data_IF_563831566866
#
_entry.id   IF_563831566866
#
_cell.length_a   1.000
_cell.length_b   1.000
_cell.length_c   1.000
_cell.angle_alpha   90.00
_cell.angle_beta   90.00
_cell.angle_gamma   90.00
#
_symmetry.space_group_name_H-M   'P 1'
#
loop_
_entity.id
_entity.type
_entity.pdbx_description
1 polymer ?
#
# COMPACT_ATOMS: atom_id res chain seq x y z
N UNK A 1 48.83 12.70 16.85
CA UNK A 1 47.73 11.58 17.11
C UNK A 1 46.76 11.93 15.55
N UNK A 2 46.90 10.58 15.84
CA UNK A 2 46.03 9.81 14.09
C UNK A 2 44.70 10.67 14.50
N UNK A 3 44.13 11.26 13.42
CA UNK A 3 42.50 11.42 13.47
C UNK A 3 41.85 10.30 12.55
N UNK A 4 41.87 9.15 13.28
CA UNK A 4 41.01 8.16 12.47
C UNK A 4 39.65 8.64 12.38
N UNK A 5 39.36 8.89 10.76
CA UNK A 5 38.40 9.35 10.68
C UNK A 5 36.90 8.22 11.02
N UNK A 6 35.98 8.31 11.73
CA UNK A 6 35.19 7.55 11.94
C UNK A 6 34.70 6.33 10.71
N UNK A 7 34.97 5.37 10.80
CA UNK A 7 34.55 4.40 9.82
C UNK A 7 32.94 4.71 9.88
N UNK A 8 31.95 5.21 8.67
CA UNK A 8 30.76 5.11 8.79
C UNK A 8 30.42 3.87 7.99
N UNK A 9 29.02 3.38 8.65
CA UNK A 9 28.20 2.31 7.52
C UNK A 9 27.83 2.99 6.93
N UNK A 10 27.12 1.57 5.98
CA UNK A 10 27.22 1.65 4.58
C UNK A 10 25.76 2.98 4.74
N UNK A 11 24.96 2.68 5.65
CA UNK A 11 23.69 3.75 5.76
C UNK A 11 23.98 4.94 6.09
N UNK A 12 24.74 5.12 7.04
CA UNK A 12 25.65 6.57 7.79
C UNK A 12 25.99 7.65 6.19
N UNK A 13 26.83 6.44 5.53
CA UNK A 13 27.38 7.11 4.09
C UNK A 13 26.21 7.70 3.57
N UNK A 14 25.09 7.06 3.02
CA UNK A 14 23.57 7.23 2.67
C UNK A 14 22.91 8.68 2.35
N UNK A 15 23.02 8.27 4.56
CA UNK A 15 22.07 9.93 5.27
C UNK A 15 23.03 10.85 4.70
N UNK A 16 24.40 10.97 4.92
CA UNK A 16 25.14 12.03 4.76
C UNK A 16 25.48 12.32 3.07
N UNK A 17 25.36 11.84 2.23
CA UNK A 17 24.85 11.65 0.70
C UNK A 17 23.94 12.42 0.84
N UNK A 18 22.87 11.67 1.17
CA UNK A 18 21.12 12.66 1.37
C UNK A 18 20.83 13.88 2.01
N UNK A 19 21.76 14.25 2.81
CA UNK A 19 21.62 15.47 3.55
C UNK A 19 22.30 16.26 2.74
N UNK A 20 23.58 16.09 2.29
CA UNK A 20 24.98 17.19 1.74
C UNK A 20 24.15 17.44 0.08
N UNK A 21 22.48 16.37 -0.53
CA UNK A 21 21.92 16.25 -1.31
C UNK A 21 22.75 15.65 -2.72
N UNK A 22 23.91 15.27 -2.72
CA UNK A 22 24.75 14.39 -3.58
C UNK A 22 24.29 13.46 -4.29
N UNK A 23 23.08 12.47 -3.13
CA UNK A 23 22.37 11.48 -3.83
C UNK A 23 21.38 11.69 -2.92
N UNK A 24 20.17 11.41 -4.03
CA UNK A 24 18.36 11.78 -3.49
C UNK A 24 18.39 10.00 -3.13
N UNK A 25 18.56 9.31 -1.98
CA UNK A 25 18.29 7.99 -1.64
C UNK A 25 16.55 8.03 -0.77
N UNK A 26 15.80 9.27 -0.58
CA UNK A 26 14.50 9.75 0.20
C UNK A 26 13.97 10.28 -0.81
N UNK A 27 14.48 10.10 -2.44
CA UNK A 27 13.80 10.44 -3.55
C UNK A 27 12.05 9.18 -3.32
N UNK A 28 12.68 7.74 -3.62
CA UNK A 28 11.71 6.89 -3.65
C UNK A 28 11.51 6.49 -1.96
N UNK A 29 10.34 6.28 -1.68
CA UNK A 29 9.60 5.35 0.06
C UNK A 29 8.40 5.45 0.05
N UNK A 30 8.02 4.38 1.34
CA UNK A 30 6.65 4.40 1.55
C UNK A 30 6.03 5.51 1.73
N UNK A 31 5.73 6.17 0.66
CA UNK A 31 5.22 7.35 1.08
C UNK A 31 3.67 7.79 0.15
N UNK A 32 3.10 6.01 -0.34
CA UNK A 32 1.72 5.74 -0.51
C UNK A 32 1.12 5.33 0.36
N UNK A 33 -0.32 5.79 0.97
CA UNK A 33 -0.88 5.33 2.04
C UNK A 33 -1.49 3.95 1.49
N UNK A 34 -2.07 3.15 2.42
CA UNK A 34 -2.89 2.32 2.03
C UNK A 34 -4.32 2.25 1.80
N UNK A 35 -4.23 3.49 2.91
CA UNK A 35 -5.84 3.98 2.29
C UNK A 35 -6.02 5.73 2.38
N UNK A 36 -6.37 5.68 1.42
CA UNK A 36 -6.73 7.51 0.91
C UNK A 36 -8.28 7.47 1.15
N UNK A 37 -8.71 6.55 0.87
CA UNK A 37 -10.57 7.05 0.50
C UNK A 37 -11.32 7.15 1.95
N UNK A 38 -12.61 7.94 2.12
CA UNK A 38 -13.36 8.54 3.54
C UNK A 38 -12.40 9.64 4.41
N UNK A 39 -11.58 10.63 3.33
CA UNK A 39 -10.75 11.27 4.21
C UNK A 39 -11.11 12.68 3.75
N UNK A 40 -11.35 13.53 4.84
CA UNK A 40 -11.11 15.22 4.77
C UNK A 40 -10.76 15.94 3.42
N UNK A 41 -9.71 15.74 2.62
CA UNK A 41 -9.06 16.00 1.42
C UNK A 41 -9.79 15.50 0.43
N UNK A 42 -10.37 14.72 -0.11
CA UNK A 42 -11.45 13.81 -0.68
C UNK A 42 -13.18 14.30 -0.96
N UNK A 43 -13.31 15.11 0.22
CA UNK A 43 -14.53 15.63 0.72
C UNK A 43 -15.02 16.49 -0.61
N UNK A 44 -15.91 16.15 -1.25
CA UNK A 44 -16.61 17.35 -1.83
C UNK A 44 -18.06 17.55 -2.04
N UNK A 45 -18.61 16.75 -1.23
CA UNK A 45 -19.97 16.96 -0.44
C UNK A 45 -20.21 18.52 -0.10
N UNK A 46 -21.86 18.67 -0.20
CA UNK A 46 -22.51 19.83 -0.06
C UNK A 46 -21.92 19.97 1.79
N UNK A 47 -22.45 19.11 2.16
CA UNK A 47 -22.50 19.27 3.81
C UNK A 47 -21.15 19.01 4.64
N UNK A 48 -20.16 18.20 4.41
CA UNK A 48 -18.94 18.10 4.86
C UNK A 48 -18.88 16.61 5.36
N UNK A 49 -19.76 15.88 4.87
CA UNK A 49 -19.89 14.20 4.82
C UNK A 49 -18.28 13.59 4.41
N UNK A 50 -17.48 13.55 4.79
CA UNK A 50 -15.68 13.47 3.84
C UNK A 50 -15.83 11.74 3.84
N UNK A 51 -16.63 11.32 5.29
CA UNK A 51 -16.48 9.45 5.13
C UNK A 51 -17.44 8.87 4.23
N UNK A 52 -18.18 9.28 4.11
CA UNK A 52 -19.63 8.84 3.48
C UNK A 52 -19.71 9.40 1.71
N UNK A 53 -19.29 10.78 1.27
CA UNK A 53 -18.93 10.89 -0.23
C UNK A 53 -17.92 10.54 -0.62
N UNK A 54 -16.73 9.80 -0.36
CA UNK A 54 -15.63 9.05 -1.07
C UNK A 54 -15.45 7.82 -0.37
N UNK A 55 -16.90 6.99 -0.31
CA UNK A 55 -16.00 5.21 0.39
C UNK A 55 -15.24 4.34 -0.54
N UNK A 56 -15.00 3.46 0.37
CA UNK A 56 -14.10 2.29 -0.41
C UNK A 56 -14.80 1.70 -1.42
N UNK A 57 -16.41 1.83 -1.67
CA UNK A 57 -16.59 1.33 -3.11
C UNK A 57 -16.38 1.81 -4.10
N UNK A 58 -16.40 3.27 -3.60
CA UNK A 58 -16.12 4.40 -4.97
C UNK A 58 -14.41 4.58 -5.37
N UNK A 59 -13.48 4.51 -4.13
CA UNK A 59 -12.02 4.28 -4.19
C UNK A 59 -11.69 3.59 -5.21
N UNK A 60 -12.47 2.39 -6.11
CA UNK A 60 -12.38 1.10 -6.70
C UNK A 60 -12.13 2.07 -8.19
N UNK A 61 -13.16 2.97 -8.53
CA UNK A 61 -13.67 3.40 -9.90
C UNK A 61 -13.39 4.98 -9.31
N UNK A 62 -12.74 5.86 -8.85
CA UNK A 62 -12.89 7.19 -8.95
C UNK A 62 -11.33 7.34 -8.54
N UNK A 63 -10.49 8.26 -9.41
CA UNK A 63 -9.47 9.13 -9.15
C UNK A 63 -9.32 9.70 -7.98
N UNK A 64 -8.01 9.41 -7.50
CA UNK A 64 -8.46 10.99 -6.21
C UNK A 64 -7.58 12.34 -6.55
N UNK A 65 -8.05 13.00 -6.01
CA UNK A 65 -6.95 14.10 -6.06
C UNK A 65 -5.71 14.45 -5.51
N UNK A 66 -5.43 14.53 -4.30
CA UNK A 66 -4.92 14.78 -3.56
C UNK A 66 -3.57 13.58 -3.02
N UNK A 67 -4.13 12.55 -3.04
CA UNK A 67 -3.29 11.53 -3.09
C UNK A 67 -3.34 10.29 -3.61
N UNK A 68 -2.70 9.08 -2.95
CA UNK A 68 -3.01 7.81 -4.01
C UNK A 68 -2.91 6.78 -2.94
N UNK A 69 -3.30 5.55 -3.34
CA UNK A 69 -3.15 4.43 -2.21
C UNK A 69 -3.08 2.85 -2.68
N UNK A 70 -2.40 2.48 -2.16
CA UNK A 70 -2.22 0.72 -2.79
C UNK A 70 -1.30 -0.02 -1.83
N UNK A 71 -1.76 -1.37 -1.56
CA UNK A 71 -1.26 -2.27 -0.28
C UNK A 71 0.58 -2.41 -0.36
N UNK A 72 1.37 -2.15 0.78
CA UNK A 72 2.70 -2.02 0.48
C UNK A 72 3.30 -1.13 -0.33
N UNK A 73 2.71 -0.24 -0.87
CA UNK A 73 3.44 0.65 -2.03
C UNK A 73 4.71 1.65 -1.72
N UNK A 74 5.02 1.88 -3.30
CA UNK A 74 6.14 2.72 -2.82
C UNK A 74 5.48 3.86 -3.94
N UNK A 75 5.96 5.50 -4.01
CA UNK A 75 6.08 6.33 -4.44
C UNK A 75 7.30 7.00 -4.52
N UNK A 76 7.58 8.13 -5.25
CA UNK A 76 8.41 9.08 -5.49
C UNK A 76 7.97 10.34 -4.48
N UNK A 77 8.66 11.05 -3.89
CA UNK A 77 8.41 11.74 -2.89
C UNK A 77 7.47 13.10 -3.25
N UNK A 78 6.79 13.23 -4.29
CA UNK A 78 5.94 13.77 -5.54
C UNK A 78 4.96 12.99 -5.69
N UNK A 79 4.90 11.73 -5.39
CA UNK A 79 4.08 10.57 -5.80
C UNK A 79 3.38 10.93 -7.24
N UNK A 80 4.12 11.43 -7.99
CA UNK A 80 3.64 10.81 -9.44
C UNK A 80 3.96 9.44 -10.08
N UNK A 81 4.31 9.15 -9.91
CA UNK A 81 5.02 7.40 -9.77
C UNK A 81 4.20 6.51 -8.43
N UNK A 82 3.59 5.75 -8.60
CA UNK A 82 3.55 4.78 -7.51
C UNK A 82 3.54 3.20 -8.19
N UNK A 83 3.82 2.37 -7.29
CA UNK A 83 3.95 1.46 -7.26
C UNK A 83 3.24 0.65 -5.86
N UNK A 84 2.61 -0.33 -6.26
CA UNK A 84 2.06 -1.30 -5.04
C UNK A 84 1.21 -2.79 -5.80
N UNK A 85 1.27 -3.64 -4.87
CA UNK A 85 0.32 -4.39 -4.62
C UNK A 85 -1.23 -4.44 -5.05
N UNK A 86 -1.49 -5.21 -5.93
CA UNK A 86 -2.88 -5.92 -5.44
C UNK A 86 -2.62 -7.62 -5.83
N UNK A 87 -4.15 -8.40 -5.26
CA UNK A 87 -3.99 -9.24 -5.21
C UNK A 87 -5.78 -9.84 -5.29
N UNK A 88 -5.76 -11.04 -5.93
CA UNK A 88 -6.94 -11.77 -6.13
C UNK A 88 -7.39 -13.60 -5.38
N UNK A 89 -7.79 -13.78 -4.88
CA UNK A 89 -7.78 -15.24 -4.11
C UNK A 89 -9.03 -15.73 -5.09
N UNK A 90 -9.46 -15.52 -6.28
CA UNK A 90 -9.99 -15.98 -6.90
C UNK A 90 -11.56 -15.82 -6.53
N UNK A 91 -12.07 -15.60 -5.52
CA UNK A 91 -13.21 -15.43 -4.56
C UNK A 91 -13.74 -14.34 -4.43
N UNK A 92 -12.94 -13.36 -3.97
CA UNK A 92 -13.21 -11.99 -3.43
C UNK A 92 -14.17 -11.65 -4.76
N UNK A 93 -15.31 -10.32 -4.29
CA UNK A 93 -15.65 -9.83 -5.23
C UNK A 93 -15.01 -8.89 -6.10
N UNK A 94 -13.42 -8.62 -5.58
CA UNK A 94 -13.32 -7.49 -5.95
C UNK A 94 -11.63 -7.68 -5.92
N UNK A 95 -11.27 -7.18 -6.39
CA UNK A 95 -9.52 -6.96 -6.35
C UNK A 95 -8.75 -6.46 -5.13
N UNK A 96 -8.16 -7.19 -3.91
CA UNK A 96 -7.17 -6.18 -2.66
C UNK A 96 -5.75 -5.47 -3.30
N UNK A 97 -6.74 -4.57 -3.83
CA UNK A 97 -5.32 -3.35 -3.98
C UNK A 97 -4.97 -2.02 -2.94
N UNK A 98 -6.11 -2.38 -2.07
CA UNK A 98 -6.11 -1.31 -0.64
C UNK A 98 -6.42 -1.87 0.48
N UNK A 99 -6.34 -1.33 1.58
CA UNK A 99 -6.87 -1.42 3.07
C UNK A 99 -8.27 -1.09 2.73
N UNK A 100 -9.22 -2.18 3.48
CA UNK A 100 -10.63 -1.91 3.98
C UNK A 100 -10.21 -1.50 4.93
N UNK A 101 -12.02 -1.05 5.89
CA UNK A 101 -11.86 -0.92 6.93
C UNK A 101 -13.23 0.36 7.19
N UNK A 102 -13.40 0.76 8.33
CA UNK A 102 -14.92 1.36 8.20
C UNK A 102 -14.18 2.72 8.64
N UNK A 103 -15.48 3.37 8.26
CA UNK A 103 -15.96 5.02 8.63
C UNK A 103 -16.01 4.79 10.10
N UNK A 104 -16.04 6.40 10.96
CA UNK A 104 -15.93 6.80 11.96
C UNK A 104 -17.35 6.88 12.29
N UNK A 105 -18.23 6.65 11.20
CA UNK A 105 -19.64 6.60 11.55
C UNK A 105 -20.19 4.53 11.63
N UNK A 106 -19.71 3.85 10.96
CA UNK A 106 -19.57 2.43 11.01
C UNK A 106 -18.82 1.66 12.09
N UNK A 107 -17.73 2.20 12.50
CA UNK A 107 -16.60 1.96 13.95
C UNK A 107 -17.52 2.58 15.49
N UNK A 108 -17.26 1.72 16.37
CA UNK A 108 -17.83 1.95 17.88
C UNK A 108 -16.93 2.95 18.72
N UNK A 109 -15.68 2.30 17.89
CA UNK A 109 -14.28 3.61 18.35
C UNK A 109 -14.19 4.85 17.58
N UNK A 110 -14.19 4.95 16.40
CA UNK A 110 -14.08 5.31 15.16
C UNK A 110 -13.73 4.63 13.88
N UNK A 111 -12.83 5.22 13.22
CA UNK A 111 -12.55 4.82 11.72
C UNK A 111 -11.23 3.59 12.33
N UNK A 112 -11.40 2.56 11.88
CA UNK A 112 -10.62 1.28 11.73
C UNK A 112 -10.50 0.48 10.75
N UNK A 113 -9.34 -0.20 10.70
CA UNK A 113 -8.85 -0.72 9.27
C UNK A 113 -8.95 -2.53 10.01
N UNK A 114 -9.74 -2.90 8.94
CA UNK A 114 -10.33 -4.86 9.26
C UNK A 114 -8.94 -5.49 8.47
N UNK A 115 -7.93 -5.22 8.24
CA UNK A 115 -6.77 -5.84 7.90
C UNK A 115 -5.83 -6.28 8.95
N UNK A 116 -4.70 -7.17 8.52
CA UNK A 116 -3.88 -7.71 9.15
C UNK A 116 -2.32 -7.61 8.26
N UNK A 117 -1.71 -6.87 8.66
CA UNK A 117 -0.07 -6.13 7.91
C UNK A 117 0.57 -5.13 8.76
N UNK A 118 1.69 -5.77 8.65
CA UNK A 118 2.88 -5.56 9.62
C UNK A 118 4.01 -4.51 8.54
N UNK A 119 4.45 -3.64 9.44
CA UNK A 119 5.54 -3.22 8.47
C UNK A 119 6.90 -3.88 9.44
N UNK A 120 8.06 -4.56 8.42
CA UNK A 120 8.83 -5.34 9.29
C UNK A 120 10.08 -4.98 9.76
N UNK A 121 11.12 -4.21 8.25
CA UNK A 121 11.64 -3.73 8.34
C UNK A 121 11.93 -2.11 7.51
N UNK A 122 12.48 -1.43 7.64
CA UNK A 122 12.83 0.01 7.54
C UNK A 122 13.97 0.65 7.49
N UNK A 123 14.87 0.94 6.83
CA UNK A 123 16.30 1.59 6.88
C UNK A 123 15.73 3.46 6.60
N UNK A 124 16.83 3.79 7.45
CA UNK A 124 16.79 5.89 7.24
C UNK A 124 16.19 6.39 5.82
N UNK A 125 16.91 5.82 5.04
CA UNK A 125 16.84 6.05 3.13
C UNK A 125 16.46 5.40 2.32
N UNK A 126 14.84 4.37 3.23
CA UNK A 126 14.43 3.10 2.58
C UNK A 126 15.22 2.20 1.65
N UNK A 127 16.36 2.79 2.12
CA UNK A 127 17.73 1.46 1.00
C UNK A 127 16.67 -0.11 0.96
N UNK A 128 16.39 -0.73 2.48
CA UNK A 128 15.58 -1.99 2.03
C UNK A 128 14.36 -1.62 3.14
N UNK A 129 13.46 -2.34 3.05
CA UNK A 129 11.98 -1.98 3.55
C UNK A 129 11.50 -3.36 3.22
N UNK A 130 10.38 -4.16 4.06
CA UNK A 130 9.99 -5.40 4.66
C UNK A 130 8.69 -5.10 5.17
N UNK A 131 7.66 -5.33 4.35
CA UNK A 131 5.94 -5.32 4.68
C UNK A 131 5.73 -6.38 4.28
N UNK A 132 4.43 -7.08 5.24
CA UNK A 132 3.86 -8.36 5.18
C UNK A 132 2.47 -7.82 5.37
N UNK A 133 1.78 -8.52 4.43
CA UNK A 133 0.10 -8.40 4.63
C UNK A 133 -0.73 -10.33 4.18
N UNK A 134 -1.30 -10.16 5.59
CA UNK A 134 -2.00 -11.40 5.80
C UNK A 134 -3.10 -11.23 4.32
N UNK A 135 -3.00 -12.46 3.38
CA UNK A 135 -4.65 -12.34 2.45
C UNK A 135 -5.46 -13.48 2.88
N UNK A 136 -6.89 -13.41 2.80
CA UNK A 136 -7.53 -15.02 3.38
C UNK A 136 -8.33 -15.47 1.70
N UNK A 137 -7.78 -16.64 1.99
CA UNK A 137 -8.40 -17.92 0.71
C UNK A 137 -9.71 -18.01 0.81
N UNK A 138 -10.49 -17.20 1.31
CA UNK A 138 -11.75 -17.21 1.84
C UNK A 138 -12.25 -15.68 1.29
N UNK A 139 -13.45 -15.73 0.72
CA UNK A 139 -13.80 -14.36 0.53
C UNK A 139 -13.93 -13.76 1.80
N UNK A 140 -13.19 -11.99 1.22
CA UNK A 140 -13.22 -11.55 2.59
C UNK A 140 -14.26 -11.10 2.90
N UNK A 141 -14.91 -10.81 4.28
CA UNK A 141 -16.02 -10.60 4.92
C UNK A 141 -16.75 -9.21 5.25
N UNK A 142 -16.59 -8.10 3.89
CA UNK A 142 -17.04 -6.91 3.89
C UNK A 142 -18.47 -6.84 4.80
N UNK A 143 -19.71 -7.19 4.16
CA UNK A 143 -20.82 -6.99 4.98
C UNK A 143 -20.70 -7.26 6.04
N UNK A 144 -20.15 -8.95 6.84
CA UNK A 144 -20.11 -9.01 8.28
C UNK A 144 -19.89 -8.07 8.77
N UNK A 145 -18.37 -7.51 8.63
CA UNK A 145 -17.56 -6.73 9.40
C UNK A 145 -18.32 -5.12 9.30
N UNK A 146 -18.91 -4.75 8.63
CA UNK A 146 -19.81 -3.49 8.59
C UNK A 146 -21.57 -3.60 9.35
N UNK A 147 -21.57 -4.83 9.15
CA UNK A 147 -23.12 -5.04 10.08
C UNK A 147 -23.01 -5.47 11.35
N UNK A 148 -21.73 -6.22 11.72
CA UNK A 148 -22.13 -6.30 13.47
C UNK A 148 -21.18 -5.14 13.75
N UNK A 149 -20.20 -4.14 13.12
CA UNK A 149 -19.51 -3.06 13.94
C UNK A 149 -20.58 -2.40 14.29
N UNK A 150 -21.48 -1.53 13.15
CA UNK A 150 -22.76 -0.90 13.32
C UNK A 150 -23.83 -1.40 14.69
N UNK A 151 -23.75 -2.35 14.87
CA UNK A 151 -24.59 -2.87 15.71
C UNK A 151 -24.10 -2.72 17.38
N UNK A 152 -22.62 -2.69 17.52
CA UNK A 152 -21.99 -2.24 18.88
C UNK A 152 -21.89 -1.01 19.08
N UNK A 153 -21.76 -0.36 20.68
CA UNK A 153 -21.70 0.87 21.23
C UNK A 153 -20.70 0.57 21.41
N UNK A 154 -19.97 1.73 22.40
CA UNK A 154 -18.99 2.89 22.79
C UNK A 154 -18.45 1.85 23.80
N UNK A 155 -19.63 1.07 24.70
CA UNK A 155 -19.33 -0.37 25.57
C UNK A 155 -18.32 -1.58 25.30
N UNK A 156 -18.71 -1.73 24.17
CA UNK A 156 -18.65 -2.99 23.48
C UNK A 156 -16.96 -3.01 23.01
N UNK A 157 -16.42 -4.34 22.89
CA UNK A 157 -15.48 -4.06 21.81
C UNK A 157 -15.43 -4.14 20.78
N UNK A 158 -14.39 -3.66 19.62
CA UNK A 158 -14.40 -3.94 18.33
C UNK A 158 -14.94 -5.09 17.46
N UNK A 159 -15.65 -5.35 16.51
CA UNK A 159 -15.28 -6.60 15.95
C UNK A 159 -14.58 -6.72 14.58
N UNK A 160 -13.32 -7.36 15.33
CA UNK A 160 -11.94 -7.47 14.14
C UNK A 160 -12.83 -9.08 13.05
N UNK A 161 -11.54 -8.86 12.23
CA UNK A 161 -11.21 -9.38 11.19
C UNK A 161 -11.31 -10.81 11.45
N UNK A 162 -10.70 -11.03 12.69
CA UNK A 162 -10.09 -12.34 13.21
C UNK A 162 -11.63 -12.92 13.82
N UNK A 163 -12.53 -12.04 14.38
CA UNK A 163 -13.80 -13.17 15.22
C UNK A 163 -14.88 -13.28 13.67
N UNK A 164 -14.39 -12.69 12.89
CA UNK A 164 -15.43 -13.62 11.75
C UNK A 164 -15.02 -15.06 11.04
N UNK A 165 -14.02 -15.95 12.01
CA UNK A 165 -13.95 -17.14 11.72
C UNK A 165 -13.10 -17.09 10.30
N UNK A 166 -12.72 -16.46 9.28
CA UNK A 166 -12.03 -16.26 8.60
C UNK A 166 -10.52 -16.77 8.01
N UNK A 167 -9.85 -16.92 9.54
CA UNK A 167 -8.81 -17.64 9.70
C UNK A 167 -8.86 -18.59 10.63
N UNK A 168 -10.02 -19.27 10.95
CA UNK A 168 -9.86 -20.50 12.07
C UNK A 168 -9.21 -21.54 11.39
N UNK A 169 -8.99 -21.86 9.83
CA UNK A 169 -8.42 -23.10 9.45
C UNK A 169 -6.99 -22.48 9.11
N UNK A 170 -6.47 -21.76 9.62
CA UNK A 170 -5.13 -21.51 8.53
C UNK A 170 -5.26 -20.82 7.55
N UNK A 171 -6.24 -20.87 7.13
CA UNK A 171 -6.52 -20.56 5.46
C UNK A 171 -5.91 -19.24 4.83
N UNK A 172 -5.07 -18.54 5.00
CA UNK A 172 -4.20 -17.45 4.74
C UNK A 172 -2.99 -17.31 3.87
N UNK A 173 -2.89 -16.64 3.21
CA UNK A 173 -1.60 -16.18 2.75
C UNK A 173 -0.86 -15.07 3.53
N UNK A 174 0.51 -15.40 3.54
CA UNK A 174 1.47 -14.39 3.89
C UNK A 174 2.16 -14.09 3.20
N UNK A 175 1.79 -12.69 2.40
CA UNK A 175 2.46 -12.15 1.32
C UNK A 175 3.18 -10.62 1.48
N UNK A 176 4.63 -11.26 1.61
CA UNK A 176 5.55 -10.30 1.96
C UNK A 176 6.31 -9.90 0.78
N UNK A 177 6.15 -8.05 0.88
CA UNK A 177 6.68 -7.19 -0.15
C UNK A 177 8.16 -6.24 0.12
N UNK A 178 9.37 -6.89 -0.15
CA UNK A 178 10.49 -6.91 0.02
C UNK A 178 11.42 -4.92 -0.81
N UNK A 179 11.42 -4.22 -0.80
CA UNK A 179 12.30 -3.64 -1.55
C UNK A 179 14.13 -3.65 -1.24
N UNK A 180 14.41 -3.15 -2.25
CA UNK A 180 16.13 -2.85 -1.86
C UNK A 180 16.54 -1.99 -3.20
N UNK A 181 17.32 -1.28 -3.14
CA UNK A 181 18.40 -0.12 -3.60
C UNK A 181 19.65 -0.26 -3.92
N UNK A 182 19.84 -0.88 -5.37
CA UNK A 182 21.02 -0.89 -5.61
C UNK A 182 21.55 0.53 -5.52
N UNK A 183 20.71 1.30 -6.41
CA UNK A 183 20.90 3.05 -6.33
C UNK A 183 19.64 3.77 -5.46
N UNK A 184 19.76 5.01 -5.97
CA UNK A 184 18.27 5.81 -5.32
C UNK A 184 17.94 5.44 -6.35
N UNK A 185 18.19 5.40 -7.74
CA UNK A 185 17.03 4.96 -8.61
C UNK A 185 16.69 3.95 -9.33
N UNK A 186 17.39 2.35 -8.78
CA UNK A 186 17.70 1.46 -9.11
C UNK A 186 17.16 0.30 -8.02
N UNK A 187 15.46 0.12 -8.04
CA UNK A 187 14.67 -0.23 -6.77
C UNK A 187 14.46 -1.48 -7.42
N UNK A 188 15.15 -2.93 -6.87
CA UNK A 188 14.32 -4.17 -6.77
C UNK A 188 13.21 -4.62 -5.81
N UNK A 189 11.71 -5.10 -6.55
CA UNK A 189 11.25 -5.64 -5.69
C UNK A 189 11.04 -6.89 -5.76
N UNK A 190 10.63 -7.38 -4.72
CA UNK A 190 10.20 -9.08 -4.54
C UNK A 190 9.15 -9.54 -3.86
N UNK A 191 8.48 -10.28 -4.23
CA UNK A 191 7.18 -10.68 -3.51
C UNK A 191 7.36 -11.80 -2.95
N UNK A 192 6.92 -12.53 -2.13
CA UNK A 192 7.10 -13.93 -2.10
C UNK A 192 5.83 -14.24 -1.04
N UNK A 193 4.95 -14.66 -1.55
CA UNK A 193 3.50 -15.15 -1.48
C UNK A 193 3.85 -16.97 -0.46
N UNK A 194 3.33 -16.68 0.58
CA UNK A 194 3.66 -18.47 1.44
C UNK A 194 1.98 -18.68 1.73
N UNK A 195 1.66 -19.96 1.30
CA UNK A 195 -0.01 -20.46 1.42
C UNK A 195 0.11 -21.00 2.83
N UNK A 196 -0.32 -20.89 3.95
CA UNK A 196 -0.61 -21.16 5.25
C UNK A 196 -1.63 -22.44 5.47
N UNK A 197 -2.50 -22.39 4.43
CA UNK A 197 -3.79 -23.52 4.56
C UNK A 197 -2.72 -24.76 4.22
N UNK A 198 -3.25 -25.93 4.57
CA UNK A 198 -3.22 -27.41 4.52
C UNK A 198 -3.27 -27.86 2.63
N UNK A 199 -4.15 -26.66 1.85
CA UNK A 199 -4.79 -27.63 0.95
C UNK A 199 -4.21 -26.30 -0.39
N UNK A 200 -3.58 -26.83 -1.65
CA UNK A 200 -3.47 -25.64 -3.00
C UNK A 200 -4.74 -25.09 -2.88
N UNK A 201 -3.96 -23.87 -3.01
CA UNK A 201 -5.15 -22.59 -3.25
C UNK A 201 -4.55 -21.22 -4.61
N UNK A 202 -5.12 -20.87 -4.99
CA UNK A 202 -5.15 -19.72 -6.01
C UNK A 202 -4.73 -18.59 -5.57
N UNK A 203 -3.77 -18.24 -6.51
CA UNK A 203 -3.71 -16.42 -5.62
C UNK A 203 -3.07 -16.05 -7.27
N UNK A 204 -3.75 -14.69 -7.45
CA UNK A 204 -3.42 -13.52 -8.58
C UNK A 204 -2.55 -13.03 -7.86
N UNK A 205 -1.35 -12.62 -8.24
CA UNK A 205 -0.18 -11.66 -7.90
C UNK A 205 -0.35 -10.45 -8.95
N UNK A 206 -0.25 -9.46 -8.44
CA UNK A 206 -0.34 -8.35 -9.87
C UNK A 206 0.13 -7.31 -9.36
N UNK A 207 1.48 -7.23 -9.75
CA UNK A 207 2.52 -5.82 -9.32
C UNK A 207 2.38 -5.03 -10.08
N UNK A 208 1.63 -3.48 -9.71
CA UNK A 208 0.60 -2.76 -10.49
C UNK A 208 1.67 -1.36 -10.66
N UNK A 209 2.03 -0.62 -11.17
CA UNK A 209 2.45 0.96 -11.13
C UNK A 209 1.93 1.86 -12.17
N UNK A 210 1.56 2.65 -11.56
CA UNK A 210 0.54 4.10 -12.00
C UNK A 210 1.12 5.19 -12.02
N UNK A 211 0.74 6.37 -12.79
CA UNK A 211 0.56 7.54 -12.64
C UNK A 211 -0.58 8.12 -11.83
N UNK A 212 -0.27 8.94 -10.46
CA UNK A 212 -1.17 9.76 -10.23
C UNK A 212 -1.74 10.72 -10.89
N UNK A 213 -2.96 10.78 -10.87
CA UNK A 213 -3.61 11.98 -11.74
C UNK A 213 -4.01 12.87 -11.66
N UNK A 214 -2.99 13.48 -11.83
CA UNK A 214 -2.58 15.73 -11.92
C UNK A 214 -3.16 16.44 -13.05
N UNK A 215 -3.44 15.24 -14.07
CA UNK A 215 -3.61 16.39 -15.78
C UNK A 215 -5.31 16.68 -15.56
N UNK A 216 -6.15 15.99 -14.94
CA UNK A 216 -7.47 16.02 -14.58
C UNK A 216 -8.03 17.28 -13.84
N UNK A 217 -6.96 17.99 -13.17
CA UNK A 217 -7.36 18.94 -12.23
C UNK A 217 -6.65 20.02 -11.90
N UNK A 218 -5.45 20.29 -13.36
CA UNK A 218 -4.29 21.15 -13.76
C UNK A 218 -4.49 21.33 -15.29
N UNK A 219 -5.00 22.42 -15.63
CA UNK A 219 -5.08 23.29 -17.13
C UNK A 219 -3.54 22.88 -17.76
N UNK A 220 -3.53 22.15 -18.74
CA UNK A 220 -2.02 22.16 -19.44
C UNK A 220 -1.56 21.23 -18.51
N UNK A 221 -1.81 20.44 -17.92
CA UNK A 221 -0.85 19.54 -16.92
C UNK A 221 0.11 18.63 -18.44
N UNK A 222 0.90 17.77 -18.13
CA UNK A 222 1.22 16.79 -18.74
C UNK A 222 0.89 15.61 -18.11
N UNK A 223 0.58 14.73 -19.58
CA UNK A 223 0.17 13.20 -18.85
C UNK A 223 1.29 12.64 -19.63
N UNK A 224 1.91 11.86 -18.36
CA UNK A 224 2.80 10.95 -18.23
C UNK A 224 2.65 9.82 -19.45
N UNK A 225 3.64 9.31 -19.59
CA UNK A 225 3.56 8.25 -20.52
C UNK A 225 4.35 7.10 -20.49
N UNK A 226 3.93 5.73 -20.26
CA UNK A 226 4.60 4.11 -19.95
C UNK A 226 4.93 4.05 -20.95
N UNK A 227 6.28 3.32 -21.36
CA UNK A 227 6.61 2.83 -22.41
C UNK A 227 7.76 1.26 -22.21
N UNK A 228 7.40 0.37 -22.54
CA UNK A 228 8.24 -0.65 -22.73
C UNK A 228 9.61 -0.43 -23.51
N UNK A 229 10.83 -0.91 -22.54
CA UNK A 229 12.22 -0.58 -23.46
C UNK A 229 12.34 -1.86 -23.72
N UNK A 230 13.51 -1.78 -24.53
CA UNK A 230 14.36 -3.15 -25.10
C UNK A 230 13.79 -4.27 -24.13
N UNK A 231 14.15 -5.88 -24.63
CA UNK A 231 14.13 -6.99 -23.96
C UNK A 231 15.59 -7.36 -23.28
N UNK A 232 15.44 -7.16 -21.60
CA UNK A 232 16.82 -7.37 -20.98
C UNK A 232 16.59 -9.29 -20.91
N UNK A 233 16.78 -10.00 -22.31
CA UNK A 233 16.13 -11.33 -21.94
C UNK A 233 15.49 -12.04 -21.33
N UNK A 234 15.20 -12.46 -19.66
CA UNK A 234 14.36 -13.32 -19.43
C UNK A 234 13.23 -12.14 -18.55
N UNK A 235 13.80 -10.60 -18.70
CA UNK A 235 13.21 -9.73 -17.81
C UNK A 235 12.69 -8.28 -19.03
N UNK A 236 11.58 -8.02 -18.44
CA UNK A 236 11.36 -6.45 -19.72
C UNK A 236 11.24 -5.35 -18.62
N UNK A 237 11.74 -4.44 -19.30
CA UNK A 237 11.87 -3.13 -18.49
C UNK A 237 10.96 -1.93 -18.58
N UNK A 238 10.32 -1.02 -18.54
CA UNK A 238 9.53 0.10 -18.54
C UNK A 238 10.46 1.38 -18.43
N UNK A 239 10.57 2.47 -19.48
CA UNK A 239 10.86 3.60 -19.29
C UNK A 239 9.74 4.10 -18.96
N UNK A 240 9.61 5.30 -17.92
CA UNK A 240 9.40 6.58 -17.83
C UNK A 240 9.56 7.97 -18.51
#
# INVERSE_FOLDING_TARGET
>A
MSNSTPHLTIEEERLEESKKRTVHWKRWGPYLSERQWGTVREDYSPNGEAWEDFPHDQARSRAYRWGEDGIGGICDRHQQICFALALWNGKDPILKERLFGLTGNEGNHGEDVKEYYFYLDSTPTHSYMKFLYKYTQHPFPYAQLIEENRKRGKHDWEYELMDTGVFDDNRYFDVFLEYAKATHEDILIRITAHNRGPDFAELHVLPTIWFRNTWSWTPHAPRPTLNRDEDLGDAQAIHL
#
